data_IF_871560368058
#
_entry.id   IF_871560368058
#
_cell.length_a   1.000
_cell.length_b   1.000
_cell.length_c   1.000
_cell.angle_alpha   90.00
_cell.angle_beta   90.00
_cell.angle_gamma   90.00
#
_symmetry.space_group_name_H-M   'P 1'
#
loop_
_entity.id
_entity.type
_entity.pdbx_description
1 polymer ?
#
# COMPACT_ATOMS: atom_id res chain seq x y z
N UNK A 1 -16.78 1.90 11.14
CA UNK A 1 -15.74 1.04 11.18
C UNK A 1 -16.37 0.31 12.57
N UNK A 2 -16.67 0.76 13.37
CA UNK A 2 -17.02 -0.51 14.92
C UNK A 2 -18.31 -1.38 14.21
N UNK A 3 -19.07 -0.93 13.33
CA UNK A 3 -20.23 -1.92 12.62
C UNK A 3 -19.34 -2.77 11.76
N UNK A 4 -18.61 -2.49 10.65
CA UNK A 4 -18.07 -3.77 10.49
C UNK A 4 -17.11 -4.87 11.24
N UNK A 5 -16.53 -4.41 12.24
CA UNK A 5 -15.46 -4.84 13.28
C UNK A 5 -16.68 -5.87 14.12
N UNK A 6 -17.49 -5.45 14.80
CA UNK A 6 -18.83 -6.12 15.31
C UNK A 6 -18.99 -7.41 14.36
N UNK A 7 -19.19 -7.01 13.04
CA UNK A 7 -19.44 -8.71 12.04
C UNK A 7 -18.36 -9.09 11.77
N UNK A 8 -17.21 -8.52 11.91
CA UNK A 8 -16.05 -9.61 11.49
C UNK A 8 -15.28 -10.62 12.58
N UNK A 9 -15.02 -9.79 13.90
CA UNK A 9 -14.80 -10.58 14.91
C UNK A 9 -15.29 -11.90 15.34
N UNK A 10 -16.67 -11.98 15.01
CA UNK A 10 -17.06 -13.14 16.03
C UNK A 10 -16.60 -14.19 14.57
N UNK A 11 -16.62 -14.02 13.19
CA UNK A 11 -16.54 -14.85 12.47
C UNK A 11 -14.59 -15.04 12.29
N UNK A 12 -13.33 -14.66 12.68
CA UNK A 12 -12.62 -14.43 12.74
C UNK A 12 -11.53 -13.88 11.27
N UNK A 13 -12.33 -12.88 11.03
CA UNK A 13 -11.92 -11.84 9.80
C UNK A 13 -11.74 -11.26 10.35
N UNK A 14 -9.87 -11.03 10.05
CA UNK A 14 -9.37 -9.36 10.03
C UNK A 14 -9.98 -8.06 9.21
N UNK A 15 -9.89 -7.41 9.74
CA UNK A 15 -10.53 -6.09 9.32
C UNK A 15 -8.91 -5.43 8.77
N UNK A 16 -9.00 -5.14 7.88
CA UNK A 16 -8.22 -3.28 7.33
C UNK A 16 -8.80 -1.91 7.15
N UNK A 17 -7.96 -0.67 7.47
CA UNK A 17 -8.47 0.46 7.35
C UNK A 17 -8.20 1.01 6.01
N UNK A 18 -8.76 0.89 4.60
CA UNK A 18 -8.55 1.72 3.49
C UNK A 18 -8.08 3.57 3.63
N UNK A 19 -7.11 3.79 3.28
CA UNK A 19 -6.81 5.51 3.53
C UNK A 19 -7.11 5.76 4.71
N UNK A 20 -8.31 7.09 4.45
CA UNK A 20 -9.01 7.56 5.49
C UNK A 20 -8.04 7.86 7.27
N UNK A 21 -6.79 8.39 7.11
CA UNK A 21 -5.62 8.83 7.83
C UNK A 21 -6.23 9.55 8.82
N UNK A 22 -7.51 10.26 8.69
CA UNK A 22 -8.10 11.20 9.67
C UNK A 22 -8.61 10.70 10.84
N UNK A 23 -9.13 9.40 10.63
CA UNK A 23 -9.87 8.44 11.59
C UNK A 23 -8.75 7.21 12.09
N UNK A 24 -7.44 7.32 11.67
CA UNK A 24 -6.81 6.04 12.62
C UNK A 24 -6.77 5.80 13.67
N UNK A 25 -6.59 6.98 14.69
CA UNK A 25 -6.61 6.98 16.38
C UNK A 25 -7.66 6.43 16.52
N UNK A 26 -8.56 6.87 15.91
CA UNK A 26 -10.05 6.17 16.26
C UNK A 26 -10.32 4.84 16.17
N UNK A 27 -10.01 4.27 14.90
CA UNK A 27 -10.10 2.56 14.61
C UNK A 27 -8.89 2.01 14.96
N UNK A 28 -7.73 2.23 14.99
CA UNK A 28 -6.48 1.86 15.55
C UNK A 28 -6.85 0.63 16.27
N UNK A 29 -7.76 0.61 17.33
CA UNK A 29 -7.61 -0.40 18.26
C UNK A 29 -8.48 -1.79 17.48
N UNK A 30 -9.26 -1.39 16.38
CA UNK A 30 -10.24 -2.18 15.87
C UNK A 30 -10.12 -3.01 14.40
N UNK A 31 -8.46 -2.49 13.83
CA UNK A 31 -8.36 -2.79 12.63
C UNK A 31 -6.84 -3.39 13.16
N UNK A 32 -6.99 -4.61 11.51
CA UNK A 32 -5.51 -5.40 11.62
C UNK A 32 -4.57 -4.57 10.88
N UNK A 33 -4.99 -3.90 10.21
CA UNK A 33 -3.99 -3.41 9.05
C UNK A 33 -4.69 -2.07 8.39
N UNK A 34 -3.72 -1.68 7.84
CA UNK A 34 -3.87 -0.72 6.87
C UNK A 34 -3.51 -1.26 5.33
N UNK A 35 -4.54 -0.55 4.86
CA UNK A 35 -4.35 -0.52 2.78
C UNK A 35 -4.20 1.10 2.52
N UNK A 36 -3.23 1.36 2.37
CA UNK A 36 -2.59 2.74 1.85
C UNK A 36 -2.19 2.90 0.49
N UNK A 37 -3.11 3.89 -0.60
CA UNK A 37 -2.63 4.01 -1.57
C UNK A 37 -2.52 5.73 -1.73
N UNK A 38 -0.84 5.93 -2.73
CA UNK A 38 -0.43 7.07 -2.70
C UNK A 38 -0.07 8.20 -1.29
N UNK A 39 0.50 7.47 -0.68
CA UNK A 39 0.82 8.87 0.65
C UNK A 39 1.77 8.93 0.24
N UNK A 40 2.92 8.75 -0.88
CA UNK A 40 4.08 9.08 -1.21
C UNK A 40 4.02 10.55 -1.95
N UNK A 41 3.14 9.83 -3.07
CA UNK A 41 2.38 11.55 -4.23
C UNK A 41 1.79 12.35 -3.39
N UNK A 42 0.92 12.01 -2.13
CA UNK A 42 0.52 12.81 -1.40
C UNK A 42 1.11 13.77 -0.15
N UNK A 43 1.81 13.11 0.00
CA UNK A 43 2.59 13.36 1.16
C UNK A 43 1.83 13.14 2.52
N UNK A 44 1.18 12.28 2.95
CA UNK A 44 0.77 11.98 3.83
C UNK A 44 0.91 10.31 4.62
N UNK A 45 2.15 9.80 4.19
CA UNK A 45 3.02 8.44 4.98
C UNK A 45 3.08 8.56 6.49
N UNK A 46 2.98 9.78 6.74
CA UNK A 46 3.10 9.97 8.27
C UNK A 46 2.10 9.84 9.40
N UNK A 47 1.33 9.87 8.29
CA UNK A 47 -0.67 9.34 9.01
C UNK A 47 -0.21 7.91 9.31
N UNK A 48 -0.01 7.28 8.65
CA UNK A 48 -0.41 6.10 8.53
C UNK A 48 0.97 5.20 9.02
N UNK A 49 1.99 5.77 9.30
CA UNK A 49 3.17 4.77 9.91
C UNK A 49 2.73 4.59 12.00
N UNK A 50 1.27 5.41 12.13
CA UNK A 50 0.79 4.94 13.41
C UNK A 50 0.27 3.17 13.60
N UNK A 51 0.49 2.37 11.88
CA UNK A 51 -0.18 1.14 12.29
C UNK A 51 1.36 0.50 12.74
N UNK A 52 2.26 0.90 11.69
CA UNK A 52 3.82 0.23 11.81
C UNK A 52 4.67 0.68 13.11
N UNK A 53 3.93 2.00 13.98
CA UNK A 53 4.33 2.07 15.61
C UNK A 53 3.53 1.33 16.23
N UNK A 54 2.04 0.74 15.82
CA UNK A 54 1.66 0.12 16.59
C UNK A 54 1.93 -1.76 16.15
N UNK A 55 2.83 -1.90 15.76
CA UNK A 55 3.00 -3.69 15.24
C UNK A 55 2.14 -3.94 14.33
N UNK A 56 1.28 -3.01 13.63
CA UNK A 56 0.50 -3.38 12.37
C UNK A 56 0.87 -2.73 11.18
N UNK A 57 0.82 -3.93 9.86
CA UNK A 57 1.11 -4.04 9.08
C UNK A 57 0.89 -2.63 7.55
N UNK A 58 1.02 -1.66 7.12
CA UNK A 58 0.35 -0.84 6.18
C UNK A 58 0.70 -1.54 4.57
N UNK A 59 -0.34 -2.01 3.92
CA UNK A 59 0.01 -2.81 2.61
C UNK A 59 -0.44 -1.26 1.34
N UNK A 60 0.65 -0.91 1.01
CA UNK A 60 0.52 0.55 0.83
C UNK A 60 1.52 0.09 -0.83
N UNK A 61 0.39 1.03 -2.23
CA UNK A 61 0.24 0.91 -3.19
C UNK A 61 0.84 2.16 -3.55
N UNK A 62 1.70 2.09 -4.79
CA UNK A 62 1.78 3.44 -5.78
C UNK A 62 1.74 3.44 -7.12
N UNK A 63 1.36 4.21 -7.44
CA UNK A 63 0.83 4.29 -9.08
C UNK A 63 1.39 4.80 -10.33
N UNK A 64 2.89 4.80 -10.61
CA UNK A 64 3.94 4.97 -10.95
C UNK A 64 3.31 5.12 -12.63
N UNK A 65 3.58 6.80 -13.15
CA UNK A 65 2.78 6.75 -14.44
C UNK A 65 3.35 5.78 -15.31
N UNK A 66 4.43 5.14 -15.41
CA UNK A 66 5.29 4.05 -16.48
C UNK A 66 4.53 2.80 -15.67
N UNK A 67 3.98 2.40 -14.50
CA UNK A 67 3.24 1.16 -13.91
C UNK A 67 2.88 0.53 -15.78
N UNK A 68 3.46 -1.09 -15.53
CA UNK A 68 2.52 -1.89 -16.56
C UNK A 68 4.41 -2.25 -17.25
N UNK A 69 5.17 -2.02 -16.87
CA UNK A 69 6.27 -2.56 -17.47
C UNK A 69 7.43 -1.94 -16.33
N UNK A 70 8.57 -2.89 -16.45
CA UNK A 70 9.75 -2.74 -15.62
C UNK A 70 10.41 -1.07 -15.44
N UNK A 71 10.04 -0.26 -13.97
CA UNK A 71 10.54 0.81 -14.28
C UNK A 71 11.80 1.36 -13.77
N UNK A 72 12.21 2.04 -14.14
CA UNK A 72 13.10 2.64 -14.10
C UNK A 72 13.65 2.88 -12.58
N UNK A 73 15.16 2.86 -12.52
CA UNK A 73 16.04 2.74 -10.91
C UNK A 73 15.11 3.96 -10.15
N UNK A 74 15.52 4.99 -10.65
CA UNK A 74 15.17 6.74 -10.30
C UNK A 74 13.82 7.22 -10.08
N UNK A 75 12.91 6.11 -10.64
CA UNK A 75 11.16 6.66 -10.70
C UNK A 75 10.82 5.37 -9.47
N UNK A 76 11.57 4.06 -9.41
CA UNK A 76 11.42 3.30 -8.67
C UNK A 76 11.46 3.31 -6.95
N UNK A 77 13.08 3.96 -7.11
CA UNK A 77 13.42 4.48 -5.73
C UNK A 77 12.51 5.81 -4.61
N UNK A 78 11.97 6.77 -5.59
CA UNK A 78 10.93 7.69 -5.25
C UNK A 78 9.74 7.29 -4.42
N UNK A 79 9.05 6.15 -4.57
CA UNK A 79 8.23 5.30 -3.85
C UNK A 79 8.63 4.44 -2.61
N UNK A 80 9.45 4.03 -3.08
CA UNK A 80 10.17 2.99 -2.59
C UNK A 80 10.98 3.08 -0.94
N UNK A 81 11.02 4.67 -0.86
CA UNK A 81 12.11 4.91 0.13
C UNK A 81 13.47 4.87 0.03
N UNK A 82 13.94 4.63 -0.86
CA UNK A 82 15.38 3.71 -1.06
C UNK A 82 16.32 4.99 -1.60
N UNK A 83 15.76 6.54 -2.00
CA UNK A 83 16.48 7.34 -2.17
C UNK A 83 16.82 8.51 -1.11
N UNK A 84 17.51 9.43 -0.27
CA UNK A 84 17.81 10.15 0.24
C UNK A 84 17.41 10.27 1.80
N UNK A 85 18.36 10.24 2.60
CA UNK A 85 18.01 9.84 3.99
C UNK A 85 16.49 11.04 5.08
N UNK A 86 16.39 11.35 4.27
CA UNK A 86 14.98 12.60 4.46
C UNK A 86 14.15 11.90 3.73
N UNK A 87 13.74 10.92 3.16
CA UNK A 87 12.30 10.28 2.24
C UNK A 87 12.51 8.83 3.20
N UNK A 88 13.54 8.18 3.19
CA UNK A 88 13.39 6.56 4.07
C UNK A 88 12.54 6.85 5.19
N UNK A 89 11.68 7.82 5.71
CA UNK A 89 11.56 7.89 7.33
C UNK A 89 10.04 7.48 7.28
N UNK A 90 9.33 8.02 6.03
CA UNK A 90 8.08 8.16 5.86
C UNK A 90 6.99 6.71 5.59
N UNK A 91 7.69 5.83 4.66
CA UNK A 91 7.27 4.37 4.23
C UNK A 91 8.18 3.39 4.87
N UNK A 92 9.04 4.08 5.61
CA UNK A 92 9.52 2.50 6.47
C UNK A 92 8.77 1.70 7.60
N UNK A 93 8.93 0.31 7.16
CA UNK A 93 8.22 -0.74 7.72
C UNK A 93 6.78 -1.25 6.42
N UNK A 94 6.67 0.04 5.46
CA UNK A 94 5.49 -0.54 4.69
C UNK A 94 5.30 -1.75 3.99
N UNK A 95 4.49 -2.59 3.67
CA UNK A 95 4.65 -3.52 2.67
C UNK A 95 4.43 -2.88 1.20
N UNK A 96 5.40 -2.57 0.58
CA UNK A 96 5.32 -1.54 -0.28
C UNK A 96 5.08 -2.22 -1.89
N UNK A 97 3.98 -2.30 -2.36
CA UNK A 97 3.67 -2.68 -4.18
C UNK A 97 3.74 -1.20 -5.43
N UNK A 98 3.76 -1.71 -6.20
CA UNK A 98 3.88 -0.54 -7.61
C UNK A 98 3.28 -1.78 -8.66
N UNK A 99 2.19 -0.60 -9.13
CA UNK A 99 0.67 -0.91 -9.65
C UNK A 99 0.33 -0.35 -10.45
N UNK A 100 -0.08 -0.75 -11.45
CA UNK A 100 -1.34 -0.08 -12.42
C UNK A 100 -2.50 0.34 -11.67
N UNK A 101 -3.17 1.21 -12.30
CA UNK A 101 -4.19 2.05 -11.66
C UNK A 101 -5.49 1.13 -11.76
N UNK A 102 -5.26 0.25 -12.84
CA UNK A 102 -6.44 -0.68 -12.75
C UNK A 102 -6.21 -1.78 -12.33
N UNK A 103 -5.15 -1.94 -10.88
CA UNK A 103 -4.71 -2.98 -10.70
C UNK A 103 -5.45 -4.51 -10.84
N UNK A 104 -4.28 -4.80 -12.71
CA UNK A 104 -4.32 -6.11 -13.31
C UNK A 104 -3.21 -6.88 -12.65
N UNK A 105 -2.78 -7.97 -13.23
CA UNK A 105 -1.87 -8.71 -12.56
C UNK A 105 -0.70 -8.59 -12.73
N UNK A 106 -0.08 -7.35 -13.02
CA UNK A 106 1.08 -6.68 -13.16
C UNK A 106 1.52 -6.50 -11.56
N UNK A 107 2.75 -6.03 -11.45
CA UNK A 107 3.57 -5.63 -9.65
C UNK A 107 4.87 -5.78 -10.36
N UNK A 108 5.22 -4.65 -9.80
CA UNK A 108 6.79 -4.26 -9.38
C UNK A 108 6.62 -4.05 -7.52
N UNK A 109 8.05 -4.63 -7.39
CA UNK A 109 8.24 -4.73 -5.95
C UNK A 109 9.72 -4.11 -5.81
N UNK A 110 9.93 -3.53 -4.40
CA UNK A 110 11.47 -2.18 -4.37
C UNK A 110 12.58 -2.84 -4.60
N UNK A 111 12.73 -3.95 -4.63
CA UNK A 111 13.58 -5.01 -5.07
C UNK A 111 13.54 -4.85 -6.46
N UNK A 112 12.65 -4.31 -7.40
CA UNK A 112 13.08 -4.51 -8.92
C UNK A 112 12.69 -5.63 -9.58
N UNK A 113 12.42 -6.11 -8.45
CA UNK A 113 11.36 -7.58 -9.18
C UNK A 113 10.39 -7.55 -9.81
N UNK A 114 9.85 -8.07 -11.17
CA UNK A 114 8.48 -7.73 -11.33
C UNK A 114 7.80 -9.42 -11.73
N UNK A 115 6.13 -8.93 -11.31
CA UNK A 115 5.87 -10.27 -11.26
C UNK A 115 4.17 -9.82 -11.69
N UNK A 116 3.78 -11.17 -12.68
CA UNK A 116 2.27 -11.28 -13.40
C UNK A 116 1.93 -12.17 -13.33
N UNK A 117 0.23 -11.82 -12.37
CA UNK A 117 -0.58 -12.69 -12.15
C UNK A 117 -1.64 -13.11 -13.01
N UNK A 118 -2.54 -14.02 -13.74
CA UNK A 118 -3.12 -14.26 -14.62
C UNK A 118 -4.54 -13.49 -13.96
N UNK A 119 -5.41 -12.78 -14.32
CA UNK A 119 -6.76 -12.50 -13.97
C UNK A 119 -7.74 -12.28 -15.10
N UNK A 120 -8.59 -12.86 -14.55
CA UNK A 120 -10.18 -13.24 -15.58
C UNK A 120 -10.17 -11.64 -15.61
N UNK A 121 -10.28 -11.43 -16.65
CA UNK A 121 -10.91 -9.72 -17.36
C UNK A 121 -10.16 -9.08 -18.01
N UNK A 122 -8.40 -9.18 -17.95
CA UNK A 122 -7.32 -8.16 -18.60
C UNK A 122 -6.86 -9.22 -19.62
N UNK A 123 -8.12 -9.51 -21.18
CA UNK A 123 -7.48 -9.60 -22.59
C UNK A 123 -6.58 -8.65 -23.10
N UNK A 124 -5.41 -8.74 -22.50
CA UNK A 124 -4.52 -7.56 -23.55
C UNK A 124 -5.01 -7.50 -24.94
N UNK A 125 -5.23 -5.61 -25.14
CA UNK A 125 -5.01 -5.83 -26.50
C UNK A 125 -3.68 -5.46 -26.96
N UNK A 126 -3.22 -6.64 -27.90
CA UNK A 126 -2.24 -6.61 -29.08
C UNK A 126 -2.32 -5.25 -29.59
#
# INVERSE_FOLDING_TARGET
MSYLSSLTTPLNISLGLKNAGDIITQVLPIVHFSVNEQCVEYKECSKFRKFTDAGKPVFHIEYPDSAGQKLREDVRSRYCGTGDEGKKGDTEGFSTVLKKMDLDGWVEYCDGTVEVTEVSGSGGKE
#
